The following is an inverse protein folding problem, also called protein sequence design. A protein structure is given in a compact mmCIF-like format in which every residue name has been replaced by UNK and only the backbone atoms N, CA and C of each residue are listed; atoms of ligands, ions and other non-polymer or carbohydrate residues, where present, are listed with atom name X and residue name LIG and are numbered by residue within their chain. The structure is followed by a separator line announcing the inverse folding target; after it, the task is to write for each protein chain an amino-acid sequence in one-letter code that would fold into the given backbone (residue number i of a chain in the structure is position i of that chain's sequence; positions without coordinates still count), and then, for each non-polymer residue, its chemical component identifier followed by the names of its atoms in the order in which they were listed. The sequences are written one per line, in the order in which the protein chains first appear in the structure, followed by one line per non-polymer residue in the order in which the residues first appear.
data_IF_784766993089
#
_entry.id   IF_784766993089
#
_cell.length_a   1.000
_cell.length_b   1.000
_cell.length_c   1.000
_cell.angle_alpha   90.00
_cell.angle_beta   90.00
_cell.angle_gamma   90.00
#
_symmetry.space_group_name_H-M   'P 1'
#
loop_
_entity.id
_entity.type
_entity.pdbx_description
1 polymer ?
#
# COMPACT_ATOMS: atom_id res chain seq x y z
N UNK A 1 -0.33 -59.74 29.45
CA UNK A 1 0.65 -59.79 28.61
C UNK A 1 -0.13 -58.22 28.00
N UNK A 2 0.69 -57.07 27.61
CA UNK A 2 0.47 -55.98 26.76
C UNK A 2 0.75 -56.05 25.35
N UNK A 3 -0.28 -56.49 24.55
CA UNK A 3 0.45 -56.36 22.85
C UNK A 3 1.45 -55.52 22.34
N UNK A 4 2.54 -56.24 22.06
CA UNK A 4 3.40 -55.32 21.92
C UNK A 4 3.65 -54.43 20.97
N UNK A 5 2.25 -54.19 19.58
CA UNK A 5 2.05 -53.14 18.75
C UNK A 5 1.59 -52.47 19.56
N UNK A 6 0.08 -52.32 20.30
CA UNK A 6 0.25 -51.65 21.14
C UNK A 6 1.69 -50.40 21.71
N UNK A 7 2.24 -51.13 22.64
CA UNK A 7 3.60 -50.29 23.15
C UNK A 7 4.22 -49.47 21.67
N UNK A 8 4.20 -50.52 20.33
CA UNK A 8 4.95 -49.18 19.27
C UNK A 8 4.47 -47.91 19.15
N UNK A 9 2.79 -47.94 19.00
CA UNK A 9 1.91 -47.53 18.43
C UNK A 9 2.04 -46.09 19.35
N UNK A 10 1.68 -46.46 20.74
CA UNK A 10 2.54 -45.64 22.16
C UNK A 10 3.03 -44.73 22.41
N UNK A 11 4.48 -45.66 21.53
CA UNK A 11 5.68 -44.94 21.14
C UNK A 11 5.82 -43.93 20.64
N UNK A 12 4.99 -44.56 19.10
CA UNK A 12 5.47 -43.38 18.37
C UNK A 12 4.38 -42.27 18.51
N UNK A 13 3.13 -42.02 19.10
CA UNK A 13 2.40 -40.92 19.09
C UNK A 13 3.12 -40.89 20.13
N UNK A 14 3.57 -40.20 21.25
CA UNK A 14 4.14 -39.55 22.36
C UNK A 14 5.35 -38.67 21.52
N UNK A 15 5.98 -39.70 20.82
CA UNK A 15 7.34 -39.14 19.76
C UNK A 15 7.00 -38.24 18.48
N UNK A 16 5.69 -38.29 18.23
CA UNK A 16 5.34 -38.18 16.94
C UNK A 16 4.63 -36.76 17.49
N UNK A 17 3.31 -36.68 18.30
CA UNK A 17 2.77 -35.78 18.79
C UNK A 17 3.44 -34.21 19.03
N UNK A 18 4.74 -33.94 19.61
CA UNK A 18 5.23 -32.78 20.09
C UNK A 18 5.82 -32.22 18.62
N UNK A 19 6.32 -32.74 17.67
CA UNK A 19 6.63 -32.37 16.25
C UNK A 19 5.69 -31.92 15.51
N UNK A 20 4.44 -32.70 15.32
CA UNK A 20 3.18 -32.30 14.80
C UNK A 20 2.73 -30.73 15.40
N UNK A 21 2.46 -30.62 16.91
CA UNK A 21 2.45 -29.58 17.49
C UNK A 21 3.31 -28.65 16.79
N UNK A 22 4.69 -28.94 17.06
CA UNK A 22 5.34 -27.74 16.65
C UNK A 22 4.92 -27.11 15.23
N UNK A 23 5.32 -27.88 14.24
CA UNK A 23 4.72 -28.25 12.83
C UNK A 23 3.27 -27.20 12.31
N UNK A 24 2.36 -27.52 13.32
CA UNK A 24 0.90 -27.01 13.20
C UNK A 24 0.89 -25.67 13.88
N UNK A 25 1.59 -25.56 14.85
CA UNK A 25 1.80 -23.50 14.95
C UNK A 25 2.97 -23.24 14.21
N UNK A 26 4.18 -23.80 13.70
CA UNK A 26 5.07 -23.11 12.70
C UNK A 26 4.03 -22.97 11.47
N UNK A 27 3.38 -23.82 10.92
CA UNK A 27 2.73 -24.00 9.55
C UNK A 27 1.32 -22.89 10.09
N UNK A 28 0.89 -22.46 11.20
CA UNK A 28 -0.24 -21.28 11.67
C UNK A 28 0.76 -19.98 11.40
N UNK A 29 1.86 -19.77 12.06
CA UNK A 29 2.08 -18.72 12.43
C UNK A 29 2.57 -17.90 10.91
N UNK A 30 3.10 -19.30 10.25
CA UNK A 30 3.40 -18.36 8.47
C UNK A 30 2.26 -17.97 8.01
N UNK A 31 1.30 -18.55 8.22
CA UNK A 31 -0.31 -18.42 7.23
C UNK A 31 -0.84 -17.16 7.69
N UNK A 32 -0.65 -16.68 9.33
CA UNK A 32 -1.33 -15.70 9.62
C UNK A 32 0.28 -14.26 9.09
N UNK A 33 1.32 -14.45 9.12
CA UNK A 33 2.02 -13.27 8.82
C UNK A 33 1.72 -12.95 7.26
N UNK A 34 1.46 -14.31 6.49
CA UNK A 34 0.93 -13.78 5.06
C UNK A 34 -0.35 -13.41 5.14
N UNK A 35 -1.28 -13.79 5.74
CA UNK A 35 -2.41 -13.11 5.55
C UNK A 35 -2.67 -11.72 6.56
N UNK A 36 -1.63 -11.33 7.31
CA UNK A 36 -1.29 -9.87 7.91
C UNK A 36 -0.70 -9.00 6.90
N UNK A 37 0.42 -9.56 5.80
CA UNK A 37 0.55 -8.94 4.42
C UNK A 37 -0.17 -8.77 3.14
N UNK A 38 -1.61 -9.23 3.33
CA UNK A 38 -2.65 -8.95 2.18
C UNK A 38 -3.34 -7.81 2.96
N UNK A 39 -3.56 -8.14 4.01
CA UNK A 39 -4.65 -7.48 5.07
C UNK A 39 -4.08 -5.98 5.41
N UNK A 40 -2.70 -5.75 5.10
CA UNK A 40 -2.06 -4.70 5.37
C UNK A 40 -2.38 -3.58 4.01
N UNK A 41 -1.93 -4.72 2.87
CA UNK A 41 -2.11 -4.56 1.58
C UNK A 41 -3.37 -3.32 1.16
N UNK A 42 -4.48 -4.36 1.82
CA UNK A 42 -6.01 -4.15 1.76
C UNK A 42 -5.86 -2.71 2.32
N UNK A 43 -5.62 -2.84 3.32
CA UNK A 43 -6.07 -1.40 4.72
C UNK A 43 -5.43 -0.08 3.92
N UNK A 44 -3.86 -0.41 3.14
CA UNK A 44 -3.00 0.82 2.70
C UNK A 44 -3.88 1.29 1.19
N UNK A 45 -4.54 0.41 0.63
CA UNK A 45 -5.71 0.87 -0.57
C UNK A 45 -6.87 1.70 0.35
N UNK A 46 -7.33 1.19 0.88
CA UNK A 46 -8.39 1.94 1.83
C UNK A 46 -8.26 3.20 2.02
N UNK A 47 -7.33 3.57 3.23
CA UNK A 47 -6.70 4.36 3.37
C UNK A 47 -6.31 5.61 2.22
N UNK A 48 -5.96 5.16 1.08
CA UNK A 48 -5.84 5.51 -0.08
C UNK A 48 -6.87 6.44 -1.06
N UNK A 49 -7.61 5.39 -1.15
CA UNK A 49 -9.26 6.01 -1.65
C UNK A 49 -10.21 6.75 -0.48
N UNK A 50 -9.83 6.37 0.60
CA UNK A 50 -10.76 7.44 1.43
C UNK A 50 -9.71 8.94 1.76
N UNK A 51 -8.77 9.15 1.02
CA UNK A 51 -8.07 10.57 1.37
C UNK A 51 -8.03 11.18 0.20
N UNK A 52 -8.37 10.32 -1.06
CA UNK A 52 -8.41 10.85 -2.25
C UNK A 52 -10.05 11.28 -2.60
N UNK A 53 -10.77 10.70 -2.15
CA UNK A 53 -11.97 11.23 -1.93
C UNK A 53 -12.18 12.12 -0.63
N UNK A 54 -11.61 12.35 0.08
CA UNK A 54 -11.70 13.94 1.24
C UNK A 54 -10.88 14.88 0.45
N UNK A 55 -9.62 14.68 -0.23
CA UNK A 55 -9.13 15.53 -1.12
C UNK A 55 -10.07 16.21 -2.25
N UNK A 56 -10.74 15.39 -2.94
CA UNK A 56 -11.91 15.76 -3.76
C UNK A 56 -13.21 16.31 -3.18
N UNK A 57 -13.44 16.05 -2.33
CA UNK A 57 -14.62 16.87 -1.24
C UNK A 57 -14.18 17.92 -1.04
N UNK A 58 -12.92 18.32 -0.17
CA UNK A 58 -12.28 19.41 -0.29
C UNK A 58 -11.93 20.45 -1.19
N UNK A 59 -11.77 19.95 -2.59
CA UNK A 59 -11.84 20.32 -3.83
C UNK A 59 -12.84 21.42 -4.38
N UNK A 60 -14.26 20.31 -3.98
CA UNK A 60 -15.45 20.36 -4.73
C UNK A 60 -16.20 21.69 -3.83
N UNK A 61 -15.74 21.45 -2.45
CA UNK A 61 -16.16 22.37 -1.00
C UNK A 61 -15.73 23.97 -1.62
N UNK A 62 -15.25 24.49 -1.99
CA UNK A 62 -14.76 25.74 -2.48
C UNK A 62 -13.61 26.65 -2.27
N UNK A 63 -13.27 27.49 -2.69
CA UNK A 63 -11.75 28.55 -2.24
C UNK A 63 -11.34 28.16 -0.64
N UNK A 64 -11.76 27.97 0.15
CA UNK A 64 -11.04 27.64 1.29
C UNK A 64 -10.61 26.28 1.12
N UNK A 65 -11.40 25.21 0.94
CA UNK A 65 -11.08 23.99 0.94
C UNK A 65 -10.04 23.26 -0.04
N UNK A 66 -9.90 24.07 -1.01
CA UNK A 66 -9.10 23.03 -2.09
C UNK A 66 -7.75 23.07 -2.23
N UNK A 67 -7.10 24.58 -1.24
CA UNK A 67 -5.69 24.52 -1.71
C UNK A 67 -5.50 22.96 -0.38
N UNK A 68 -6.37 22.72 0.51
CA UNK A 68 -5.74 21.70 1.26
C UNK A 68 -6.28 19.96 0.47
N UNK A 69 -7.31 20.20 -0.34
CA UNK A 69 -7.31 18.57 -1.19
C UNK A 69 -6.04 19.03 -2.19
N UNK A 70 -5.48 20.02 -2.64
CA UNK A 70 -4.18 19.82 -3.77
C UNK A 70 -3.24 19.50 -3.09
N UNK A 71 -3.06 19.78 -2.21
CA UNK A 71 -1.75 19.82 -1.10
C UNK A 71 -1.88 17.96 -0.53
N UNK A 72 -3.21 17.45 -0.18
CA UNK A 72 -2.96 16.66 0.40
C UNK A 72 -3.08 15.85 -0.98
N UNK A 73 -3.56 15.36 -2.47
CA UNK A 73 -3.33 15.04 -3.47
C UNK A 73 -1.39 14.65 -3.82
N UNK A 74 -1.12 16.06 -3.62
CA UNK A 74 0.36 16.19 -3.98
C UNK A 74 0.92 15.04 -3.27
N UNK A 75 0.54 15.58 -1.87
CA UNK A 75 1.51 14.25 -0.37
C UNK A 75 1.06 13.01 -0.75
N UNK A 76 -0.46 12.78 -1.19
CA UNK A 76 -0.10 11.09 -1.63
C UNK A 76 0.65 11.23 -2.78
N UNK A 77 1.11 11.47 -3.77
CA UNK A 77 1.76 11.03 -4.54
C UNK A 77 3.49 10.53 -4.54
N UNK A 78 3.80 11.10 -3.19
CA UNK A 78 5.07 11.34 -2.33
C UNK A 78 4.51 10.61 -1.59
N UNK A 79 4.04 9.35 -0.53
CA UNK A 79 3.79 9.00 -0.14
C UNK A 79 3.98 6.52 0.07
N UNK A 80 4.41 6.58 0.82
CA UNK A 80 4.45 5.06 0.77
C UNK A 80 2.88 4.53 0.49
N UNK A 81 2.37 5.14 1.00
CA UNK A 81 0.85 4.51 1.15
C UNK A 81 0.06 4.26 -0.14
N UNK A 82 1.07 4.83 -1.55
CA UNK A 82 0.61 4.73 -2.99
C UNK A 82 1.10 3.62 -3.33
N UNK A 83 -0.14 2.68 -3.66
CA UNK A 83 0.09 1.56 -4.28
C UNK A 83 0.49 1.83 -5.91
N UNK A 84 1.53 0.86 -6.30
CA UNK A 84 1.62 1.06 -7.83
C UNK A 84 0.44 1.33 -8.54
N UNK A 85 -0.43 0.27 -8.70
CA UNK A 85 -1.24 0.47 -9.19
C UNK A 85 -2.27 1.32 -9.39
N UNK A 86 -2.53 2.07 -8.62
CA UNK A 86 -3.16 3.27 -7.98
C UNK A 86 -2.61 4.60 -8.24
N UNK A 87 -1.14 4.73 -8.63
CA UNK A 87 -0.07 5.59 -9.16
C UNK A 87 -1.14 6.71 -10.17
N UNK A 88 -1.18 5.87 -11.30
CA UNK A 88 -1.68 6.32 -12.64
C UNK A 88 -2.76 7.45 -12.75
N UNK A 89 -3.75 6.77 -11.80
CA UNK A 89 -5.20 7.31 -11.66
C UNK A 89 -5.43 8.71 -10.64
N UNK A 90 -4.37 8.78 -9.63
CA UNK A 90 -4.16 9.78 -8.64
C UNK A 90 -3.01 10.53 -9.58
N UNK A 91 -2.22 10.73 -10.29
CA UNK A 91 -1.57 11.61 -10.98
C UNK A 91 -2.03 12.37 -11.80
N UNK A 92 -3.01 11.31 -12.85
CA UNK A 92 -3.97 11.96 -13.42
C UNK A 92 -5.28 12.86 -12.67
N UNK A 93 -5.33 12.35 -11.67
CA UNK A 93 -6.48 13.50 -10.54
C UNK A 93 -5.87 14.89 -10.58
N UNK A 94 -4.66 14.72 -10.05
CA UNK A 94 -4.07 16.04 -9.51
C UNK A 94 -3.52 16.82 -10.74
N UNK A 95 -2.71 16.07 -11.70
CA UNK A 95 -2.82 16.76 -12.79
C UNK A 95 -4.13 17.70 -13.45
N UNK A 96 -5.29 16.80 -13.45
CA UNK A 96 -6.63 17.66 -13.70
C UNK A 96 -7.07 18.71 -12.68
N UNK A 97 -6.83 18.63 -11.54
CA UNK A 97 -7.08 19.06 -10.47
C UNK A 97 -6.10 21.23 -10.82
N UNK A 98 -4.59 20.42 -10.67
CA UNK A 98 -3.87 21.06 -11.22
C UNK A 98 -3.78 22.51 -12.62
N UNK A 99 -4.04 21.81 -13.24
CA UNK A 99 -4.28 22.36 -14.67
C UNK A 99 -5.88 23.17 -14.68
N UNK A 100 -7.10 22.51 -13.99
CA UNK A 100 -8.51 23.54 -13.78
C UNK A 100 -7.91 24.65 -12.46
N UNK A 101 -6.75 24.98 -12.15
CA UNK A 101 -6.23 25.92 -11.22
C UNK A 101 -5.47 26.90 -11.64
N UNK A 102 -4.26 26.60 -12.53
CA UNK A 102 -3.19 27.23 -13.17
C UNK A 102 -3.58 27.73 -14.51
N UNK A 103 -4.83 26.79 -15.03
CA UNK A 103 -4.89 27.15 -16.61
C UNK A 103 -3.94 26.22 -17.20
N UNK A 104 -4.18 25.52 -18.55
CA UNK A 104 -3.14 24.47 -19.17
C UNK A 104 -2.11 25.16 -19.88
N UNK A 105 -1.70 26.00 -20.04
CA UNK A 105 -0.40 27.11 -20.02
C UNK A 105 0.84 26.71 -19.22
N UNK A 106 0.23 27.13 -17.91
CA UNK A 106 1.33 27.39 -16.62
C UNK A 106 1.05 25.73 -15.75
N UNK A 107 0.17 24.93 -16.37
CA UNK A 107 0.50 23.57 -15.55
C UNK A 107 1.86 22.95 -17.04
N UNK A 108 2.09 23.04 -18.34
CA UNK A 108 3.16 22.67 -18.78
C UNK A 108 4.09 23.46 -18.32
N UNK A 109 4.34 24.39 -18.26
CA UNK A 109 5.56 25.23 -17.56
C UNK A 109 6.33 24.63 -16.31
N UNK A 110 5.67 24.01 -15.30
CA UNK A 110 5.54 23.30 -13.75
C UNK A 110 5.97 22.06 -14.18
N UNK A 111 4.89 21.14 -15.20
CA UNK A 111 5.40 20.05 -15.30
C UNK A 111 6.72 19.85 -16.29
N UNK A 112 7.37 20.75 -17.02
CA UNK A 112 8.22 20.64 -17.82
C UNK A 112 9.50 21.09 -16.43
N UNK A 113 9.80 22.02 -15.86
CA UNK A 113 10.27 22.45 -14.81
C UNK A 113 10.63 20.91 -13.92
N UNK A 114 9.75 20.13 -13.27
CA UNK A 114 9.83 19.29 -12.60
C UNK A 114 10.44 18.18 -14.02
N UNK A 115 10.73 18.42 -15.26
CA UNK A 115 10.72 17.04 -15.95
C UNK A 115 12.24 17.22 -15.98
N UNK A 116 12.66 18.86 -16.17
CA UNK A 116 13.72 19.22 -16.36
C UNK A 116 14.84 18.91 -14.93
N UNK A 117 14.24 18.88 -13.60
CA UNK A 117 14.67 18.69 -12.59
C UNK A 117 15.20 17.55 -12.35
N UNK A 118 14.56 16.37 -12.98
CA UNK A 118 14.90 14.86 -12.71
C UNK A 118 16.00 14.57 -14.25
N UNK A 119 15.47 15.11 -15.27
CA UNK A 119 16.95 14.60 -16.05
C UNK A 119 18.27 15.38 -15.42
N UNK A 120 18.17 16.13 -14.88
CA UNK A 120 19.54 17.13 -14.00
C UNK A 120 20.35 16.18 -13.40
N UNK A 121 19.77 15.29 -12.74
CA UNK A 121 20.28 14.96 -11.58
C UNK A 121 21.15 13.23 -11.71
N UNK A 122 20.93 13.25 -13.50
CA UNK A 122 21.01 11.89 -14.41
C UNK A 122 22.62 12.26 -14.68
N UNK A 123 23.34 12.98 -14.74
CA UNK A 123 24.21 13.47 -15.14
C UNK A 123 25.22 14.38 -14.43
N UNK A 124 25.57 13.81 -13.02
CA UNK A 124 26.93 13.99 -12.43
C UNK A 124 26.89 13.15 -10.82
N UNK A 125 27.21 11.69 -11.06
CA UNK A 125 28.17 11.20 -10.00
C UNK A 125 27.83 9.72 -10.03
#
# INVERSE_FOLDING_TARGET
MIPTWLQVVGVVSTVLSPFLALGGVALGAWLVRKSDRELDTWRHREETMRMVRWAVEQILEGESGTDAGVVTLRSLMRSELLQPEDYDLVAALTAAVTIDRVGPAAYADIAEANTEVVEGDSANG
#
